data_IF_694747509506
#
_entry.id   IF_694747509506
#
_cell.length_a   1.000
_cell.length_b   1.000
_cell.length_c   1.000
_cell.angle_alpha   90.00
_cell.angle_beta   90.00
_cell.angle_gamma   90.00
#
_symmetry.space_group_name_H-M   'P 1'
#
loop_
_entity.id
_entity.type
_entity.pdbx_description
1 polymer ?
#
# COMPACT_ATOMS: atom_id res chain seq x y z
N UNK A 1 -6.11 10.09 14.96
CA UNK A 1 -6.19 9.40 13.87
C UNK A 1 -5.14 10.45 13.12
N UNK A 2 -4.97 11.94 12.49
CA UNK A 2 -4.29 12.28 11.36
C UNK A 2 -2.39 12.07 11.51
N UNK A 3 -2.18 11.50 12.62
CA UNK A 3 -0.34 11.27 12.55
C UNK A 3 -0.53 9.75 11.87
N UNK A 4 -1.72 8.69 12.17
CA UNK A 4 -1.31 7.69 11.43
C UNK A 4 -1.55 7.16 10.26
N UNK A 5 -2.26 8.09 9.53
CA UNK A 5 -2.71 7.64 8.24
C UNK A 5 -1.25 7.82 7.19
N UNK A 6 -0.58 8.47 7.26
CA UNK A 6 0.88 8.65 6.34
C UNK A 6 1.59 7.49 6.86
N UNK A 7 1.34 6.97 8.04
CA UNK A 7 2.21 6.10 8.27
C UNK A 7 1.89 4.01 7.56
N UNK A 8 -0.40 4.14 7.76
CA UNK A 8 -0.67 3.32 6.74
C UNK A 8 -0.62 3.53 5.64
N UNK A 9 -0.72 4.49 5.21
CA UNK A 9 -0.26 4.98 3.50
C UNK A 9 1.16 4.62 3.17
N UNK A 10 1.61 4.72 3.97
CA UNK A 10 3.24 4.08 3.42
C UNK A 10 3.24 2.53 3.43
N UNK A 11 2.74 2.33 4.81
CA UNK A 11 2.95 0.42 4.54
C UNK A 11 2.05 -0.45 3.45
N UNK A 12 0.82 0.06 3.08
CA UNK A 12 -0.22 -0.27 2.26
C UNK A 12 1.04 -0.37 0.99
N UNK A 13 1.33 0.91 1.15
CA UNK A 13 1.75 1.32 -1.02
C UNK A 13 3.67 0.66 -0.91
N UNK A 14 4.07 0.46 0.20
CA UNK A 14 4.96 -0.24 0.56
C UNK A 14 5.02 -1.48 0.08
N UNK A 15 3.92 -1.95 0.95
CA UNK A 15 3.79 -3.92 0.82
C UNK A 15 2.93 -4.19 -0.86
N UNK A 16 2.03 -3.21 -1.54
CA UNK A 16 2.12 -3.29 -2.76
C UNK A 16 2.50 -3.68 -3.91
N UNK A 17 3.75 -2.42 -3.74
CA UNK A 17 4.64 -2.31 -4.43
C UNK A 17 5.86 -3.39 -4.60
N UNK A 18 5.98 -4.01 -3.06
CA UNK A 18 6.61 -5.32 -3.10
C UNK A 18 6.45 -6.51 -4.05
N UNK A 19 4.79 -6.58 -3.52
CA UNK A 19 4.12 -8.11 -3.69
C UNK A 19 3.92 -8.14 -5.33
N UNK A 20 4.33 -6.87 -5.75
CA UNK A 20 4.06 -6.89 -7.29
C UNK A 20 4.97 -7.91 -8.23
N UNK A 21 4.09 -8.65 -9.23
CA UNK A 21 5.04 -9.55 -10.21
C UNK A 21 6.05 -9.29 -10.87
N UNK A 22 5.97 -7.69 -11.38
CA UNK A 22 6.82 -7.29 -11.81
C UNK A 22 7.75 -6.57 -11.03
N UNK A 23 8.09 -6.38 -10.03
CA UNK A 23 8.97 -5.54 -9.20
C UNK A 23 10.56 -6.31 -9.59
N UNK A 24 10.72 -7.65 -9.86
CA UNK A 24 12.10 -8.52 -9.92
C UNK A 24 12.54 -8.17 -11.31
N UNK A 25 11.71 -7.70 -12.50
CA UNK A 25 11.80 -7.37 -14.14
C UNK A 25 12.12 -5.51 -14.13
N UNK A 26 11.39 -5.06 -13.26
CA UNK A 26 11.08 -3.45 -13.30
C UNK A 26 11.10 -2.95 -11.50
N UNK A 27 12.50 -2.77 -11.07
CA UNK A 27 12.47 -2.58 -9.48
C UNK A 27 12.29 -0.84 -9.64
N UNK A 28 12.40 -0.02 -10.76
CA UNK A 28 12.26 1.22 -10.95
C UNK A 28 10.63 1.51 -11.04
N UNK A 29 10.19 0.67 -11.63
CA UNK A 29 8.34 0.93 -11.89
C UNK A 29 7.51 0.70 -10.24
N UNK A 30 8.20 -0.51 -9.21
CA UNK A 30 8.04 -0.34 -8.50
C UNK A 30 8.04 0.80 -7.15
N UNK A 31 8.84 1.30 -7.63
CA UNK A 31 9.25 2.63 -6.61
C UNK A 31 8.31 3.53 -7.31
N UNK A 32 8.27 3.53 -8.61
CA UNK A 32 7.01 4.35 -8.74
C UNK A 32 5.67 4.01 -8.53
N UNK A 33 5.55 3.04 -8.33
CA UNK A 33 4.07 2.33 -7.97
C UNK A 33 3.90 2.62 -6.37
N UNK A 34 5.05 2.52 -5.89
CA UNK A 34 4.94 2.84 -4.27
C UNK A 34 4.61 4.73 -3.73
N UNK A 35 5.18 5.06 -4.63
CA UNK A 35 4.97 6.69 -5.01
C UNK A 35 3.79 6.75 -4.83
N UNK A 36 3.20 6.51 -6.28
CA UNK A 36 1.67 6.90 -7.08
C UNK A 36 0.86 6.66 -5.68
N UNK A 37 0.85 5.15 -5.51
CA UNK A 37 -0.20 4.46 -4.39
C UNK A 37 -0.30 5.61 -3.02
N UNK A 38 1.10 5.50 -2.30
CA UNK A 38 1.20 6.28 -1.74
C UNK A 38 0.19 7.63 -1.30
N UNK A 39 0.92 8.37 -2.33
CA UNK A 39 0.22 10.08 -2.71
C UNK A 39 -1.46 9.53 -2.79
N UNK A 40 -2.05 8.51 -3.45
CA UNK A 40 -3.65 8.31 -3.87
C UNK A 40 -3.78 7.75 -2.12
N UNK A 41 -3.21 6.87 -1.54
CA UNK A 41 -3.42 7.33 -0.25
C UNK A 41 -3.70 8.02 1.00
N UNK A 42 -2.77 9.31 0.36
CA UNK A 42 -2.78 10.07 1.50
C UNK A 42 -4.32 11.05 0.94
N UNK A 43 -4.36 11.13 -0.15
CA UNK A 43 -5.56 12.00 -0.52
C UNK A 43 -7.15 11.30 -0.23
N UNK A 44 -7.20 10.09 -0.09
CA UNK A 44 -8.85 9.92 0.03
C UNK A 44 -8.40 8.80 0.91
N UNK A 45 -8.30 8.70 2.00
CA UNK A 45 -8.21 7.78 3.27
C UNK A 45 -9.02 6.89 3.16
N UNK A 46 -10.41 7.49 3.17
CA UNK A 46 -11.78 7.01 2.92
C UNK A 46 -11.80 5.90 1.88
N UNK A 47 -11.58 6.33 0.92
CA UNK A 47 -12.04 5.29 -0.39
C UNK A 47 -10.81 3.78 -0.03
N UNK A 48 -9.52 4.31 0.48
CA UNK A 48 -8.68 3.12 0.82
C UNK A 48 -9.04 2.42 2.09
N UNK A 49 -9.58 2.68 3.26
CA UNK A 49 -10.48 2.10 3.99
C UNK A 49 -11.35 0.82 3.37
N UNK A 50 -12.05 1.11 2.11
CA UNK A 50 -13.13 0.45 1.39
C UNK A 50 -12.35 -0.99 0.43
N UNK A 51 -11.16 -1.18 0.70
CA UNK A 51 -9.88 -1.52 -0.33
C UNK A 51 -9.93 -2.60 1.22
N UNK A 52 -9.38 -2.49 1.88
CA UNK A 52 -9.62 -3.19 3.58
C UNK A 52 -10.63 -4.43 3.81
N UNK A 53 -10.02 -5.94 3.78
CA UNK A 53 -11.04 -7.00 3.61
C UNK A 53 -11.39 -7.14 1.91
N UNK A 54 -10.38 -6.90 1.19
CA UNK A 54 -10.64 -7.02 -0.26
C UNK A 54 -9.36 -7.92 -0.50
N UNK A 55 -9.81 -8.77 -2.21
CA UNK A 55 -8.20 -9.38 -2.69
C UNK A 55 -7.20 -8.15 -3.04
N UNK A 56 -7.10 -7.31 -2.54
CA UNK A 56 -6.22 -6.00 -3.12
C UNK A 56 -5.81 -5.75 -1.81
N UNK A 57 -6.55 -5.74 -0.70
CA UNK A 57 -5.58 -5.58 0.75
C UNK A 57 -6.52 -5.91 1.58
N UNK A 58 -5.89 -7.69 1.70
CA UNK A 58 -6.34 -8.60 2.49
C UNK A 58 -6.14 -8.11 4.44
N UNK A 59 -6.97 -8.47 4.98
CA UNK A 59 -6.64 -7.97 6.48
C UNK A 59 -5.57 -8.68 7.13
N UNK A 60 -4.87 -9.63 6.88
CA UNK A 60 -3.42 -10.09 7.04
C UNK A 60 -2.53 -9.08 6.80
N UNK A 61 -2.77 -8.17 6.04
CA UNK A 61 -1.63 -7.42 5.61
C UNK A 61 -1.31 -6.56 6.84
N UNK A 62 -1.81 -6.44 7.97
CA UNK A 62 -1.46 -5.89 9.17
C UNK A 62 -1.45 -6.94 10.30
N UNK A 63 -1.03 -8.19 10.06
CA UNK A 63 -0.34 -8.82 10.73
C UNK A 63 0.96 -9.01 10.59
N UNK A 64 2.15 -9.09 11.53
CA UNK A 64 3.36 -9.19 11.66
C UNK A 64 3.99 -10.41 11.22
N UNK A 65 4.57 -10.01 10.02
CA UNK A 65 5.81 -11.03 9.23
C UNK A 65 6.11 -11.69 10.15
N UNK A 66 6.01 -12.91 10.59
CA UNK A 66 5.90 -14.53 11.31
C UNK A 66 7.79 -14.85 10.93
#
# INVERSE_FOLDING_TARGET
>A
MKAELPKWAFAIAERISDEWAGKNDFSEDAVVLKNSLYALLLESPEACEQLIGTGIIEENYFEPLT
#
